data_IF_961484416516
#
_entry.id   IF_961484416516
#
_cell.length_a   1.000
_cell.length_b   1.000
_cell.length_c   1.000
_cell.angle_alpha   90.00
_cell.angle_beta   90.00
_cell.angle_gamma   90.00
#
_symmetry.space_group_name_H-M   'P 1'
#
loop_
_entity.id
_entity.type
_entity.pdbx_description
1 polymer ?
#
# COMPACT_ATOMS: atom_id res chain seq x y z
N UNK A 1 15.19 -23.15 -5.26
CA UNK A 1 13.94 -23.50 -6.30
C UNK A 1 13.38 -22.42 -5.88
N UNK A 2 13.15 -21.30 -7.80
CA UNK A 2 12.39 -20.14 -6.93
C UNK A 2 11.09 -20.51 -7.71
N UNK A 3 9.98 -20.05 -7.01
CA UNK A 3 8.49 -20.67 -7.19
C UNK A 3 8.37 -19.96 -8.15
N UNK A 4 7.33 -20.35 -9.29
CA UNK A 4 6.11 -19.33 -10.28
C UNK A 4 5.73 -18.39 -10.23
N UNK A 5 5.35 -17.14 -10.49
CA UNK A 5 4.81 -16.30 -10.19
C UNK A 5 3.43 -16.26 -10.07
N UNK A 6 2.91 -17.02 -10.91
CA UNK A 6 1.14 -17.88 -10.29
C UNK A 6 0.99 -18.31 -8.99
N UNK A 7 2.38 -19.21 -8.95
CA UNK A 7 2.31 -20.33 -7.29
C UNK A 7 2.22 -19.16 -5.98
N UNK A 8 3.33 -18.38 -6.74
CA UNK A 8 3.73 -16.92 -5.53
C UNK A 8 2.44 -16.12 -5.20
N UNK A 9 1.98 -15.49 -6.13
CA UNK A 9 1.01 -14.78 -6.22
C UNK A 9 -0.30 -15.27 -5.28
N UNK A 10 -0.57 -16.59 -5.99
CA UNK A 10 -1.55 -17.66 -4.51
C UNK A 10 -1.57 -17.69 -3.03
N UNK A 11 -0.01 -17.74 -3.02
CA UNK A 11 0.24 -18.02 -1.59
C UNK A 11 -0.05 -16.72 -0.95
N UNK A 12 0.66 -15.36 -1.54
CA UNK A 12 0.56 -13.63 -1.26
C UNK A 12 -0.62 -13.64 -1.07
N UNK A 13 -1.63 -13.88 -1.62
CA UNK A 13 -3.47 -14.25 -1.78
C UNK A 13 -3.72 -14.55 -0.59
N UNK A 14 -3.23 -15.92 -0.43
CA UNK A 14 -3.76 -16.67 0.81
C UNK A 14 -3.45 -15.87 2.23
N UNK A 15 -2.20 -15.34 2.08
CA UNK A 15 -1.74 -14.85 3.60
C UNK A 15 -2.12 -13.48 3.52
N UNK A 16 -2.79 -12.63 2.81
CA UNK A 16 -3.64 -11.33 2.33
C UNK A 16 -4.98 -12.20 3.42
N UNK A 17 -5.12 -13.07 3.04
CA UNK A 17 -6.78 -13.29 3.30
C UNK A 17 -6.74 -13.86 4.82
N UNK A 18 -5.91 -14.20 5.43
CA UNK A 18 -5.69 -13.97 6.97
C UNK A 18 -5.47 -13.03 7.71
N UNK A 19 -5.13 -12.23 7.10
CA UNK A 19 -5.02 -10.69 7.14
C UNK A 19 -6.35 -10.29 7.14
N UNK A 20 -7.56 -10.73 6.23
CA UNK A 20 -8.95 -9.72 6.10
C UNK A 20 -8.54 -8.83 4.96
N UNK A 21 -7.70 -9.26 3.86
CA UNK A 21 -7.41 -8.43 3.13
C UNK A 21 -7.72 -8.83 2.04
N UNK A 22 -8.40 -8.62 0.87
CA UNK A 22 -8.61 -8.95 -0.79
C UNK A 22 -7.72 -8.33 -1.35
N UNK A 23 -7.43 -9.02 -2.52
CA UNK A 23 -6.18 -9.07 -3.12
C UNK A 23 -6.68 -9.01 -4.77
N UNK A 24 -6.06 -8.71 -6.05
CA UNK A 24 -6.26 -8.53 -6.88
C UNK A 24 -4.59 -8.66 -8.24
N UNK A 25 -4.53 -9.12 -8.92
CA UNK A 25 -3.58 -9.07 -9.98
C UNK A 25 -4.03 -8.10 -10.81
N UNK A 26 -3.07 -7.36 -10.96
CA UNK A 26 -3.10 -6.61 -12.11
C UNK A 26 -1.74 -6.18 -13.17
N UNK A 27 -1.60 -5.85 -13.98
CA UNK A 27 -0.50 -5.12 -15.03
C UNK A 27 -0.06 -4.17 -14.05
N UNK A 28 1.11 -4.11 -13.92
CA UNK A 28 1.46 -2.81 -13.30
C UNK A 28 1.85 -1.27 -14.48
N UNK A 29 1.49 -1.78 -15.57
CA UNK A 29 1.09 -0.50 -16.43
C UNK A 29 -0.13 0.37 -15.86
N UNK A 30 -1.04 -0.48 -15.07
CA UNK A 30 -2.47 0.34 -14.72
C UNK A 30 -2.21 1.23 -13.72
N UNK A 31 -1.03 0.51 -12.65
CA UNK A 31 -0.22 2.13 -12.16
C UNK A 31 -0.10 3.27 -12.43
N UNK A 32 -1.35 4.64 -12.04
CA UNK A 32 -0.80 5.20 -12.25
C UNK A 32 -0.62 6.34 -11.57
N UNK A 33 0.82 6.89 -11.98
CA UNK A 33 1.83 8.07 -11.27
C UNK A 33 1.33 9.57 -11.78
N UNK A 34 1.05 10.26 -11.08
CA UNK A 34 0.16 11.24 -11.44
C UNK A 34 1.00 13.06 -10.70
N UNK A 35 1.48 13.97 -11.17
CA UNK A 35 2.29 14.31 -10.71
C UNK A 35 1.49 15.87 -10.01
N UNK A 36 0.00 15.72 -10.36
CA UNK A 36 -0.70 17.10 -9.82
C UNK A 36 -0.89 16.51 -7.70
N UNK A 37 -0.69 14.80 -7.46
CA UNK A 37 -0.61 14.83 -6.39
C UNK A 37 0.35 15.70 -4.91
N UNK A 38 1.08 15.62 -5.99
CA UNK A 38 2.76 16.42 -5.22
C UNK A 38 1.83 18.24 -4.92
N UNK A 39 0.95 18.41 -5.64
CA UNK A 39 0.42 19.92 -5.39
C UNK A 39 -0.27 19.48 -4.31
N UNK A 40 -0.65 18.36 -3.82
CA UNK A 40 -1.86 18.33 -2.63
C UNK A 40 -0.96 18.55 -1.25
N UNK A 41 0.09 17.56 -1.67
CA UNK A 41 0.75 17.68 -0.29
C UNK A 41 1.53 19.26 0.05
N UNK A 42 2.29 19.42 -1.31
CA UNK A 42 2.64 21.51 -1.62
C UNK A 42 1.68 22.21 -0.73
N UNK A 43 0.21 22.25 -0.87
CA UNK A 43 -0.22 23.57 -0.82
C UNK A 43 -1.70 22.99 0.15
N UNK A 44 -2.11 21.98 0.43
CA UNK A 44 -3.11 21.65 1.01
C UNK A 44 -2.87 20.41 2.14
N UNK A 45 -1.33 19.93 2.55
CA UNK A 45 -1.15 19.32 3.66
C UNK A 45 -0.67 19.20 4.53
N UNK A 46 -0.73 19.64 5.84
CA UNK A 46 -0.17 19.74 7.44
C UNK A 46 1.07 19.08 7.40
N UNK A 47 1.09 17.90 7.01
CA UNK A 47 2.44 16.94 6.79
C UNK A 47 3.14 17.50 6.63
N UNK A 48 3.38 18.22 4.86
CA UNK A 48 4.50 18.48 4.47
C UNK A 48 5.83 19.02 4.86
N UNK A 49 6.34 18.16 3.86
CA UNK A 49 7.99 17.88 4.71
C UNK A 49 8.16 17.39 6.13
N UNK A 50 7.43 16.98 6.79
CA UNK A 50 7.53 16.76 8.47
C UNK A 50 8.06 15.35 8.65
N UNK A 51 7.27 14.70 7.30
CA UNK A 51 8.01 12.84 7.66
C UNK A 51 8.50 12.76 6.14
N UNK A 52 9.69 11.24 7.02
CA UNK A 52 10.38 11.01 5.78
C UNK A 52 9.47 10.03 4.47
N UNK A 53 8.28 9.92 4.74
CA UNK A 53 7.22 9.21 3.76
C UNK A 53 6.70 9.89 2.79
N UNK A 54 7.00 11.99 3.28
CA UNK A 54 6.28 13.06 2.56
C UNK A 54 7.29 13.66 1.65
N UNK A 55 6.52 14.53 0.98
CA UNK A 55 7.47 15.17 -0.05
C UNK A 55 8.17 16.02 0.75
N UNK A 56 9.31 16.91 0.98
CA UNK A 56 10.47 16.88 -0.44
C UNK A 56 10.70 14.84 -0.29
N UNK A 57 11.01 14.34 0.71
CA UNK A 57 11.82 13.49 1.14
C UNK A 57 11.59 11.96 0.20
N UNK A 58 10.18 11.75 0.76
CA UNK A 58 9.85 10.78 -1.00
C UNK A 58 9.92 11.22 -2.19
N UNK A 59 10.19 9.49 -2.65
CA UNK A 59 11.11 9.31 -4.33
C UNK A 59 9.84 10.34 -5.02
N UNK A 60 10.07 11.19 -5.89
CA UNK A 60 9.25 11.94 -6.75
C UNK A 60 8.56 11.19 -7.84
N UNK A 61 7.42 11.57 -8.68
CA UNK A 61 6.53 10.99 -9.63
C UNK A 61 7.67 10.56 -10.61
N UNK A 62 8.34 11.06 -11.07
CA UNK A 62 9.50 10.86 -12.34
C UNK A 62 10.34 9.52 -11.77
N UNK A 63 10.73 9.98 -10.35
CA UNK A 63 11.46 8.30 -9.78
C UNK A 63 10.58 7.00 -9.82
N UNK A 64 9.34 7.53 -8.94
CA UNK A 64 8.38 6.22 -8.84
C UNK A 64 7.67 5.87 -10.05
N UNK A 65 7.08 6.42 -11.17
CA UNK A 65 7.46 6.10 -12.57
C UNK A 65 8.22 4.87 -13.28
N UNK A 66 9.35 5.61 -13.07
CA UNK A 66 10.65 4.64 -13.71
C UNK A 66 10.58 3.63 -12.92
N UNK A 67 10.75 3.69 -12.16
CA UNK A 67 10.42 2.72 -10.95
C UNK A 67 9.40 1.24 -10.95
N UNK A 68 8.20 1.80 -11.04
CA UNK A 68 7.15 1.05 -11.71
C UNK A 68 7.15 0.40 -13.14
N UNK A 69 8.19 1.46 -14.13
CA UNK A 69 8.26 0.60 -15.57
C UNK A 69 8.91 -0.73 -15.56
N UNK A 70 9.85 -0.23 -14.60
CA UNK A 70 10.53 -2.07 -14.34
C UNK A 70 9.80 -3.23 -14.27
N UNK A 71 8.53 -2.95 -13.72
CA UNK A 71 7.51 -3.86 -13.32
C UNK A 71 6.41 -4.48 -14.10
N UNK A 72 6.17 -5.68 -14.40
CA UNK A 72 4.55 -6.50 -15.16
C UNK A 72 3.78 -6.59 -14.64
N UNK A 73 3.80 -7.25 -13.25
CA UNK A 73 2.78 -7.49 -12.62
C UNK A 73 2.80 -6.64 -11.38
N UNK A 74 1.45 -6.17 -10.91
CA UNK A 74 1.54 -5.81 -8.86
C UNK A 74 0.29 -6.58 -8.86
N UNK A 75 0.33 -6.79 -7.21
CA UNK A 75 -0.89 -7.40 -6.35
C UNK A 75 -1.63 -5.98 -5.84
N UNK A 76 -3.13 -5.92 -6.41
CA UNK A 76 -3.38 -4.76 -5.29
C UNK A 76 -4.21 -5.29 -4.10
N UNK A 77 -4.06 -4.31 -3.38
CA UNK A 77 -4.47 -4.72 -1.57
C UNK A 77 -5.73 -4.06 -1.45
N UNK A 78 -6.92 -4.66 -1.10
CA UNK A 78 -8.13 -4.10 -0.80
C UNK A 78 -8.17 -4.19 1.16
N UNK A 79 -8.39 -2.53 1.76
CA UNK A 79 -8.58 -2.97 3.29
C UNK A 79 -9.61 -2.73 3.08
N UNK A 80 -10.69 -3.19 3.57
CA UNK A 80 -11.98 -3.18 4.21
C UNK A 80 -12.57 -2.80 5.70
N UNK A 81 -12.68 -1.63 6.22
CA UNK A 81 -12.95 -1.58 7.49
C UNK A 81 -11.41 -1.60 8.32
N UNK A 82 -11.39 -1.73 9.56
CA UNK A 82 -10.35 -1.84 10.63
C UNK A 82 -10.89 -2.90 11.58
N UNK A 83 -10.29 -4.08 11.78
CA UNK A 83 -10.24 -4.86 12.46
C UNK A 83 -10.75 -4.34 13.96
N UNK A 84 -11.39 -4.45 14.65
CA UNK A 84 -12.10 -4.50 15.55
C UNK A 84 -12.88 -3.09 16.23
N UNK A 85 -12.73 -2.60 14.91
CA UNK A 85 -13.72 -1.02 14.95
C UNK A 85 -14.92 -1.46 14.03
N UNK A 86 -15.95 -1.03 14.41
CA UNK A 86 -17.42 -0.76 13.66
C UNK A 86 -17.17 -0.09 12.47
N UNK A 87 -18.20 -0.44 11.19
CA UNK A 87 -18.17 0.35 10.24
C UNK A 87 -19.28 1.47 10.33
N UNK A 88 -18.56 2.75 9.82
CA UNK A 88 -19.15 3.80 9.92
C UNK A 88 -19.65 4.35 8.64
N UNK A 89 -20.84 4.97 8.08
CA UNK A 89 -20.95 5.72 7.16
C UNK A 89 -20.02 7.06 6.82
N UNK A 90 -20.29 7.33 5.48
CA UNK A 90 -19.10 8.44 5.16
C UNK A 90 -19.41 9.64 5.73
N UNK A 91 -20.40 10.59 6.46
CA UNK A 91 -20.74 11.13 7.52
C UNK A 91 -20.49 11.11 8.48
N UNK A 92 -19.91 9.84 9.47
CA UNK A 92 -20.01 9.40 10.59
C UNK A 92 -18.36 9.46 10.71
N UNK A 93 -17.89 10.26 11.80
CA UNK A 93 -16.32 10.18 12.26
C UNK A 93 -16.62 8.97 13.38
N UNK A 94 -15.90 8.01 13.65
CA UNK A 94 -15.85 7.16 14.82
C UNK A 94 -15.42 7.88 16.02
N UNK A 95 -15.72 7.86 17.22
CA UNK A 95 -15.67 8.89 18.63
C UNK A 95 -14.26 8.87 18.94
N UNK A 96 -13.45 7.57 18.27
CA UNK A 96 -12.22 7.07 18.50
C UNK A 96 -11.33 7.32 17.23
N UNK A 97 -11.68 8.06 16.81
CA UNK A 97 -10.68 8.43 15.66
C UNK A 97 -9.33 8.55 15.43
N UNK A 98 -8.42 8.75 16.43
CA UNK A 98 -7.11 9.13 16.76
C UNK A 98 -6.89 7.02 16.48
N UNK A 99 -7.51 6.34 17.65
CA UNK A 99 -7.24 5.10 17.38
C UNK A 99 -7.76 4.02 15.87
N UNK A 100 -9.05 4.37 15.64
CA UNK A 100 -9.21 4.12 14.38
C UNK A 100 -7.81 4.21 13.39
N UNK A 101 -7.23 5.69 13.48
CA UNK A 101 -6.88 5.71 12.54
C UNK A 101 -5.22 5.18 12.73
N UNK A 102 -5.09 4.88 13.87
CA UNK A 102 -3.49 4.49 13.92
C UNK A 102 -3.48 2.67 13.84
N UNK A 103 -5.05 2.24 13.88
CA UNK A 103 -4.99 0.63 13.92
C UNK A 103 -5.01 0.33 12.14
N UNK A 104 -5.68 1.38 11.81
CA UNK A 104 -5.57 1.06 9.75
C UNK A 104 -4.57 1.34 9.40
N UNK A 105 -3.54 2.63 9.91
CA UNK A 105 -2.12 2.58 9.64
C UNK A 105 -1.33 1.23 9.66
N UNK A 106 -1.73 0.73 11.33
CA UNK A 106 -0.75 -0.82 11.57
C UNK A 106 -1.08 -1.65 10.52
N UNK A 107 -2.53 -1.78 10.47
CA UNK A 107 -2.88 -3.12 9.57
C UNK A 107 -2.20 -2.94 7.97
N UNK A 108 -2.22 -2.25 7.60
CA UNK A 108 -1.90 -1.68 6.15
C UNK A 108 -0.46 -1.88 5.91
N UNK A 109 0.26 -1.17 6.57
CA UNK A 109 1.49 -1.53 7.14
C UNK A 109 2.53 -2.69 7.43
N UNK A 110 2.04 -3.30 8.42
CA UNK A 110 1.84 -4.73 8.73
C UNK A 110 1.86 -5.62 7.53
N UNK A 111 0.82 -5.88 7.12
CA UNK A 111 0.22 -6.58 5.77
C UNK A 111 1.69 -6.32 4.93
N UNK A 112 1.11 -5.06 4.30
CA UNK A 112 2.23 -5.23 3.02
C UNK A 112 3.47 -5.44 3.36
N UNK A 113 4.05 -5.09 4.05
CA UNK A 113 5.68 -5.30 4.84
C UNK A 113 5.87 -7.00 4.69
N UNK A 114 4.89 -7.62 5.32
CA UNK A 114 4.86 -9.28 5.62
C UNK A 114 4.55 -9.79 3.90
N UNK A 115 4.10 -9.50 2.82
CA UNK A 115 4.04 -9.10 1.87
C UNK A 115 5.17 -9.43 0.89
N UNK A 116 5.49 -8.25 0.91
CA UNK A 116 7.01 -7.78 0.67
C UNK A 116 8.07 -8.69 0.96
N UNK A 117 8.23 -8.88 2.24
CA UNK A 117 9.05 -9.74 3.02
C UNK A 117 9.18 -11.34 2.50
N UNK A 118 7.91 -11.30 2.19
CA UNK A 118 7.54 -12.98 1.93
C UNK A 118 8.17 -13.19 0.40
N UNK A 119 7.36 -12.40 -0.32
CA UNK A 119 8.13 -12.22 -1.44
C UNK A 119 8.91 -12.53 -1.90
N UNK A 120 10.03 -11.33 -1.18
CA UNK A 120 11.80 -11.57 -0.93
C UNK A 120 12.09 -12.73 -0.35
N UNK A 121 12.22 -13.36 0.14
CA UNK A 121 12.69 -14.36 0.67
C UNK A 121 12.30 -15.75 -0.10
N UNK A 122 10.92 -15.53 -0.64
CA UNK A 122 10.87 -16.87 -2.18
C UNK A 122 11.57 -16.40 -3.33
N UNK A 123 11.82 -15.49 -3.47
CA UNK A 123 13.08 -15.13 -4.54
C UNK A 123 12.94 -14.14 -5.63
N UNK A 124 11.92 -13.37 -4.99
CA UNK A 124 11.06 -12.36 -5.93
C UNK A 124 11.90 -11.05 -5.33
N UNK A 125 13.34 -10.76 -5.21
CA UNK A 125 14.16 -9.85 -4.41
C UNK A 125 13.96 -8.49 -4.71
N UNK A 126 13.24 -7.97 -6.06
CA UNK A 126 12.52 -6.70 -6.67
C UNK A 126 11.11 -6.81 -5.92
N UNK A 127 10.30 -7.39 -5.30
CA UNK A 127 9.34 -7.31 -4.44
C UNK A 127 9.73 -5.74 -3.86
N UNK A 128 8.52 -4.90 -4.21
CA UNK A 128 7.95 -4.10 -3.52
C UNK A 128 6.87 -3.18 -3.03
N UNK A 129 6.79 -3.49 -1.74
CA UNK A 129 5.62 -2.61 -0.98
C UNK A 129 5.16 -1.69 -1.24
N UNK A 130 3.82 -0.73 -1.58
CA UNK A 130 3.61 0.65 -1.44
C UNK A 130 2.53 0.36 -0.18
N UNK A 131 2.46 1.05 0.71
CA UNK A 131 1.68 2.06 1.75
C UNK A 131 0.94 2.79 1.45
N UNK A 132 -0.52 2.73 1.61
CA UNK A 132 -1.35 3.76 1.39
C UNK A 132 -1.89 4.39 2.72
N UNK A 133 -1.39 5.91 2.89
CA UNK A 133 -2.46 6.55 3.92
C UNK A 133 -3.19 7.17 3.25
N UNK A 134 -4.88 7.34 4.20
CA UNK A 134 -5.27 8.57 4.05
C UNK A 134 -4.77 9.97 4.63
N UNK A 135 -4.40 10.64 3.35
CA UNK A 135 -3.48 12.15 3.83
C UNK A 135 -4.75 12.76 4.46
#
# INVERSE_FOLDING_TARGET
MILSLDTELAKLTAIAAEKGVTTKRIPASDVIVSDWVRFKCRFGCKGYAKHFGCPPYAPSPHETRAMVGEYQTGLLLRFDGVPGHESFGPDDLPEDFHHFYKDLILWVNTTVHMIEKTAFYDGFYKAFGFGGYPC
#
